data_IF_483187674047
#
_entry.id   IF_483187674047
#
_cell.length_a   1.000
_cell.length_b   1.000
_cell.length_c   1.000
_cell.angle_alpha   90.00
_cell.angle_beta   90.00
_cell.angle_gamma   90.00
#
_symmetry.space_group_name_H-M   'P 1'
#
loop_
_entity.id
_entity.type
_entity.pdbx_description
1 polymer ?
#
# COMPACT_ATOMS: atom_id res chain seq x y z
N UNK A 1 0.53 -73.37 -5.59
CA UNK A 1 1.67 -73.50 -4.35
C UNK A 1 2.52 -72.29 -5.13
N UNK A 2 2.17 -70.91 -4.96
CA UNK A 2 3.17 -69.67 -4.92
C UNK A 2 2.38 -68.77 -4.32
N UNK A 3 2.86 -68.82 -2.87
CA UNK A 3 2.43 -67.58 -1.88
C UNK A 3 3.35 -66.47 -2.62
N UNK A 4 2.10 -65.64 -2.04
CA UNK A 4 2.91 -63.74 -2.74
C UNK A 4 3.16 -63.33 -1.27
N UNK A 5 4.59 -63.18 -0.93
CA UNK A 5 5.30 -62.39 0.43
C UNK A 5 5.36 -60.74 0.09
N UNK A 6 4.36 -60.30 0.85
CA UNK A 6 4.35 -58.68 0.62
C UNK A 6 5.19 -58.48 1.27
N UNK A 7 6.20 -57.94 0.59
CA UNK A 7 7.51 -56.75 1.29
C UNK A 7 7.25 -55.62 2.15
N UNK A 8 7.20 -55.72 3.34
CA UNK A 8 6.63 -54.35 3.82
C UNK A 8 7.88 -53.43 4.33
N UNK A 9 8.26 -52.57 3.64
CA UNK A 9 9.67 -51.75 4.04
C UNK A 9 9.31 -50.84 5.39
N UNK A 10 9.56 -50.97 6.62
CA UNK A 10 9.67 -50.35 7.52
C UNK A 10 10.33 -49.30 7.12
N UNK A 11 9.59 -47.95 6.69
CA UNK A 11 10.35 -46.14 7.14
C UNK A 11 10.93 -46.51 8.57
N UNK A 12 12.28 -46.41 8.48
CA UNK A 12 13.21 -46.43 10.01
C UNK A 12 13.33 -44.86 9.88
N UNK A 13 12.80 -44.00 10.37
CA UNK A 13 12.98 -42.91 11.18
C UNK A 13 14.13 -42.85 11.92
N UNK A 14 15.33 -42.40 11.66
CA UNK A 14 16.49 -42.62 12.90
C UNK A 14 16.18 -41.74 13.47
N UNK A 15 16.39 -43.03 15.06
CA UNK A 15 16.10 -42.20 16.84
C UNK A 15 17.08 -41.43 17.03
N UNK A 16 16.94 -40.11 17.43
CA UNK A 16 17.44 -38.79 17.62
C UNK A 16 18.22 -39.44 19.19
N UNK A 17 19.21 -40.16 19.66
CA UNK A 17 20.07 -39.91 20.86
C UNK A 17 19.71 -38.38 21.76
N UNK A 18 18.68 -38.83 22.70
CA UNK A 18 18.73 -37.45 23.34
C UNK A 18 19.40 -37.17 24.54
N UNK A 19 20.72 -37.66 24.94
CA UNK A 19 22.12 -37.20 25.31
C UNK A 19 22.97 -36.64 24.90
N UNK A 20 22.90 -36.84 23.23
CA UNK A 20 23.45 -36.00 22.52
C UNK A 20 24.04 -34.49 22.52
N UNK A 21 25.26 -34.15 22.84
CA UNK A 21 25.18 -32.65 23.07
C UNK A 21 24.71 -31.95 21.69
N UNK A 22 24.08 -31.27 21.62
CA UNK A 22 23.16 -30.54 20.09
C UNK A 22 24.21 -30.03 19.66
N UNK A 23 24.40 -29.92 18.36
CA UNK A 23 25.40 -29.01 17.93
C UNK A 23 25.08 -27.73 18.10
N UNK A 24 25.98 -26.59 18.33
CA UNK A 24 25.38 -25.13 18.56
C UNK A 24 25.13 -24.46 16.84
N UNK A 25 23.83 -23.88 17.84
CA UNK A 25 23.14 -23.51 16.01
C UNK A 25 23.93 -22.35 15.51
N UNK A 26 23.88 -22.79 14.24
CA UNK A 26 24.24 -21.81 12.96
C UNK A 26 23.87 -20.44 13.30
N UNK A 27 24.53 -19.10 12.46
CA UNK A 27 24.18 -18.30 12.38
C UNK A 27 22.86 -17.86 12.28
N UNK A 28 22.05 -18.60 10.90
CA UNK A 28 21.47 -18.62 10.23
C UNK A 28 19.83 -19.49 11.27
N UNK A 29 19.93 -20.03 11.80
CA UNK A 29 19.18 -20.81 12.88
C UNK A 29 19.04 -20.27 14.16
N UNK A 30 19.94 -18.97 14.84
CA UNK A 30 19.65 -18.37 15.44
C UNK A 30 18.87 -17.14 15.22
N UNK A 31 18.59 -16.53 13.73
CA UNK A 31 17.98 -15.81 13.28
C UNK A 31 16.42 -15.58 13.43
N UNK A 32 15.53 -15.21 14.26
CA UNK A 32 13.97 -15.54 13.99
C UNK A 32 13.62 -15.49 12.58
N UNK A 33 12.99 -16.39 12.66
CA UNK A 33 11.65 -16.84 11.31
C UNK A 33 11.23 -14.89 11.01
N UNK A 34 11.14 -15.14 9.79
CA UNK A 34 10.47 -13.73 9.41
C UNK A 34 8.71 -14.24 9.02
N UNK A 35 7.85 -13.79 10.44
CA UNK A 35 6.64 -13.78 10.81
C UNK A 35 5.65 -13.27 9.26
N UNK A 36 6.50 -12.49 8.64
CA UNK A 36 5.31 -12.22 7.38
C UNK A 36 5.53 -13.40 5.97
N UNK A 37 6.65 -14.25 6.24
CA UNK A 37 6.68 -15.68 5.41
C UNK A 37 5.83 -16.64 6.27
N UNK A 38 5.71 -17.00 7.43
CA UNK A 38 5.47 -17.89 8.23
C UNK A 38 3.57 -18.41 7.98
N UNK A 39 2.72 -19.10 7.17
CA UNK A 39 1.70 -19.48 6.82
C UNK A 39 0.70 -19.00 8.28
N UNK A 40 1.33 -19.79 9.41
CA UNK A 40 0.29 -19.91 10.49
C UNK A 40 0.19 -18.69 11.44
N UNK A 41 1.22 -17.56 10.91
CA UNK A 41 1.44 -16.30 11.15
C UNK A 41 0.40 -15.61 10.75
N UNK A 42 0.81 -15.81 9.25
CA UNK A 42 -0.77 -14.42 8.21
C UNK A 42 -2.01 -15.38 8.53
N UNK A 43 -1.79 -16.71 9.10
CA UNK A 43 -3.73 -17.15 9.58
C UNK A 43 -3.59 -16.41 9.97
N UNK A 44 -2.97 -16.61 11.66
CA UNK A 44 -3.55 -16.24 12.73
C UNK A 44 -3.69 -14.26 12.43
N UNK A 45 -2.99 -13.60 11.87
CA UNK A 45 -2.95 -11.99 11.52
C UNK A 45 -4.13 -11.50 10.45
N UNK A 46 -4.66 -12.77 9.98
CA UNK A 46 -5.80 -12.13 8.85
C UNK A 46 -7.21 -12.12 10.05
N UNK A 47 -7.35 -12.67 10.96
CA UNK A 47 -8.63 -12.41 11.59
C UNK A 47 -8.53 -12.33 13.21
N UNK A 48 -9.45 -12.09 14.05
CA UNK A 48 -9.96 -11.67 15.30
C UNK A 48 -9.90 -9.70 15.60
N UNK A 49 -9.90 -8.99 14.37
CA UNK A 49 -9.76 -7.89 14.17
C UNK A 49 -11.20 -7.20 14.22
N UNK A 50 -11.59 -5.81 14.85
CA UNK A 50 -12.49 -5.49 14.82
C UNK A 50 -12.56 -4.86 13.08
N UNK A 51 -13.69 -4.35 12.67
CA UNK A 51 -13.89 -3.32 11.52
C UNK A 51 -13.76 -1.91 11.79
N UNK A 52 -13.01 -1.30 11.70
CA UNK A 52 -12.85 0.22 11.90
C UNK A 52 -13.69 1.17 11.29
N UNK A 53 -13.93 1.81 11.32
CA UNK A 53 -14.30 3.62 10.10
C UNK A 53 -13.39 3.62 9.50
N UNK A 54 -13.26 3.44 8.07
CA UNK A 54 -12.49 3.82 7.19
C UNK A 54 -12.86 5.01 6.53
N UNK A 55 -13.49 5.76 7.01
CA UNK A 55 -14.07 6.58 6.30
C UNK A 55 -13.06 8.08 5.74
N UNK A 56 -12.58 8.16 4.83
CA UNK A 56 -11.45 9.45 5.09
C UNK A 56 -11.80 10.48 5.44
N UNK A 57 -11.74 11.13 6.50
CA UNK A 57 -11.45 12.67 7.01
C UNK A 57 -11.25 13.77 6.06
N UNK A 58 -12.17 14.75 5.83
CA UNK A 58 -12.21 15.50 4.91
C UNK A 58 -12.31 16.88 5.71
N UNK A 59 -11.95 17.80 5.23
CA UNK A 59 -12.21 19.35 6.41
C UNK A 59 -13.55 19.85 4.97
N UNK A 60 -14.70 20.26 5.44
CA UNK A 60 -15.58 20.62 5.35
C UNK A 60 -15.11 21.67 4.59
N UNK A 61 -15.67 21.54 3.21
CA UNK A 61 -15.45 22.39 1.66
C UNK A 61 -14.41 22.26 0.90
N UNK A 62 -13.28 21.60 1.31
CA UNK A 62 -11.82 21.36 0.48
C UNK A 62 -12.08 20.70 -0.28
N UNK A 63 -12.34 19.36 -0.63
CA UNK A 63 -13.05 18.76 -1.52
C UNK A 63 -13.71 19.60 -2.88
N UNK A 64 -14.60 20.42 -2.58
CA UNK A 64 -15.54 21.12 -3.42
C UNK A 64 -14.44 22.35 -3.86
N UNK A 65 -14.01 23.25 -2.90
CA UNK A 65 -12.58 23.74 -3.42
C UNK A 65 -11.90 23.17 -4.18
N UNK A 66 -11.10 21.98 -3.71
CA UNK A 66 -10.60 21.43 -4.88
C UNK A 66 -10.99 21.22 -6.16
N UNK A 67 -12.17 20.47 -6.54
CA UNK A 67 -12.55 20.34 -7.70
C UNK A 67 -12.76 21.82 -8.43
N UNK A 68 -13.03 22.50 -8.09
CA UNK A 68 -13.12 24.04 -8.54
C UNK A 68 -11.63 24.73 -8.73
N UNK A 69 -10.53 24.34 -8.38
CA UNK A 69 -9.11 23.93 -8.49
C UNK A 69 -8.52 24.30 -9.65
N UNK A 70 -9.02 22.63 -9.64
CA UNK A 70 -8.81 21.56 -10.79
C UNK A 70 -9.47 21.98 -12.22
N UNK A 71 -10.43 22.66 -11.85
CA UNK A 71 -11.34 23.50 -13.26
C UNK A 71 -10.83 24.51 -14.02
N UNK A 72 -9.99 25.45 -12.83
CA UNK A 72 -9.53 26.25 -13.51
C UNK A 72 -7.66 26.22 -13.73
N UNK A 73 -7.54 25.29 -13.17
CA UNK A 73 -5.89 24.99 -13.53
C UNK A 73 -6.15 24.35 -14.97
N UNK A 74 -7.09 23.33 -15.42
CA UNK A 74 -7.25 23.06 -16.78
C UNK A 74 -7.60 23.76 -17.85
N UNK A 75 -8.73 24.74 -17.25
CA UNK A 75 -8.50 26.46 -18.22
C UNK A 75 -7.14 26.91 -18.71
N UNK A 76 -6.48 27.38 -17.71
CA UNK A 76 -4.96 27.75 -17.82
C UNK A 76 -4.48 26.74 -18.55
N UNK A 77 -3.92 25.18 -18.45
CA UNK A 77 -2.87 24.51 -19.15
C UNK A 77 -3.94 23.32 -20.00
N UNK A 78 -4.83 24.02 -21.04
CA UNK A 78 -5.16 23.13 -22.06
C UNK A 78 -3.96 22.40 -22.70
N UNK A 79 -4.55 21.29 -22.79
CA UNK A 79 -3.56 20.38 -23.71
C UNK A 79 -2.40 19.66 -23.20
N UNK A 80 -1.92 19.86 -21.71
CA UNK A 80 -1.06 19.39 -21.12
C UNK A 80 -1.21 18.42 -20.06
N UNK A 81 -0.80 17.38 -19.71
CA UNK A 81 -1.04 16.26 -18.98
C UNK A 81 -0.49 16.74 -17.72
N UNK A 82 -0.92 16.55 -16.61
CA UNK A 82 -0.57 17.06 -15.21
C UNK A 82 0.04 16.19 -14.23
N UNK A 83 0.99 16.20 -13.96
CA UNK A 83 1.09 14.81 -12.57
C UNK A 83 1.44 15.74 -11.46
N UNK A 84 0.89 15.86 -10.01
CA UNK A 84 1.41 16.15 -9.14
C UNK A 84 0.96 15.15 -7.67
N UNK A 85 2.41 15.66 -7.29
CA UNK A 85 3.05 14.40 -6.40
C UNK A 85 2.34 15.38 -4.92
N UNK A 86 1.89 13.95 -4.03
CA UNK A 86 1.91 14.32 -2.50
C UNK A 86 3.17 14.51 -1.56
N UNK A 87 4.02 13.64 -2.01
CA UNK A 87 5.13 13.63 -1.43
C UNK A 87 5.25 12.58 0.13
N UNK A 88 6.75 12.66 0.64
CA UNK A 88 6.90 11.28 1.55
C UNK A 88 7.12 12.31 2.94
N UNK A 89 6.72 11.57 3.91
CA UNK A 89 7.65 12.29 5.50
C UNK A 89 8.78 12.63 5.35
N UNK A 90 9.48 12.87 5.74
CA UNK A 90 10.97 12.77 5.94
C UNK A 90 11.54 12.12 7.33
N UNK A 91 12.70 11.43 7.20
CA UNK A 91 13.41 11.15 8.14
C UNK A 91 13.51 12.11 9.19
N UNK A 92 13.36 11.70 10.28
CA UNK A 92 13.76 12.67 11.45
C UNK A 92 15.00 12.09 12.36
N UNK A 93 14.95 10.69 12.66
CA UNK A 93 16.03 9.43 12.94
C UNK A 93 15.59 9.09 12.82
N UNK A 94 16.59 7.72 12.12
CA UNK A 94 16.53 6.34 12.48
C UNK A 94 14.94 6.31 11.30
N UNK A 95 14.49 5.13 12.51
CA UNK A 95 12.75 4.52 12.28
C UNK A 95 12.23 5.61 12.30
N UNK A 96 12.28 6.48 12.96
CA UNK A 96 10.93 7.59 13.15
C UNK A 96 11.22 8.86 11.95
N UNK A 97 9.77 9.15 11.66
CA UNK A 97 9.71 10.18 10.35
C UNK A 97 8.94 11.81 11.31
N UNK A 98 9.49 12.54 10.30
CA UNK A 98 8.37 13.75 10.98
C UNK A 98 6.63 13.49 10.42
N UNK A 99 5.46 14.57 11.06
CA UNK A 99 4.72 14.47 10.77
C UNK A 99 4.42 14.70 9.26
N UNK A 100 3.46 13.81 8.56
CA UNK A 100 2.95 14.30 6.97
C UNK A 100 2.32 15.09 7.23
N UNK A 101 2.90 16.07 6.23
CA UNK A 101 2.26 16.94 5.28
C UNK A 101 2.30 16.75 4.04
N UNK A 102 1.71 16.43 2.86
CA UNK A 102 1.36 17.14 1.78
C UNK A 102 1.93 17.96 1.01
N UNK A 103 2.25 18.19 -0.17
CA UNK A 103 2.40 19.35 -1.28
C UNK A 103 1.71 19.91 -1.16
N UNK A 104 2.42 21.39 -1.06
CA UNK A 104 1.16 22.28 -1.31
C UNK A 104 0.26 22.21 -2.67
N UNK A 105 0.99 22.04 -3.56
CA UNK A 105 -0.17 21.87 -5.20
C UNK A 105 -1.13 21.17 -4.75
N UNK A 106 -0.48 19.62 -4.07
CA UNK A 106 -1.42 18.70 -4.44
C UNK A 106 -2.38 18.70 -3.36
N UNK A 107 -2.17 19.42 -1.94
CA UNK A 107 -3.74 19.58 -1.11
C UNK A 107 -4.37 20.65 -2.12
N UNK A 108 -3.70 21.73 -2.57
CA UNK A 108 -4.40 22.70 -3.18
C UNK A 108 -5.50 21.98 -4.62
N UNK A 109 -5.39 21.05 -5.02
CA UNK A 109 -5.78 20.11 -5.91
C UNK A 109 -6.55 19.13 -5.90
N UNK A 110 -6.79 18.36 -4.36
CA UNK A 110 -7.40 17.23 -3.99
C UNK A 110 -7.80 17.80 -2.52
N UNK A 111 -7.72 18.58 -1.81
CA UNK A 111 -8.27 18.89 -0.41
C UNK A 111 -8.26 17.58 0.91
N UNK A 112 -6.50 16.81 0.37
CA UNK A 112 -6.72 15.74 1.25
C UNK A 112 -5.00 15.53 1.38
N UNK A 113 -4.78 14.98 2.51
CA UNK A 113 -3.44 14.68 3.00
C UNK A 113 -3.23 13.00 2.99
N UNK A 114 -2.89 12.81 1.85
CA UNK A 114 -2.17 11.37 1.61
C UNK A 114 -0.86 11.17 1.00
N UNK A 115 -0.39 10.73 1.79
CA UNK A 115 1.33 9.52 1.74
C UNK A 115 1.56 9.56 0.44
N UNK A 116 2.57 9.62 0.00
CA UNK A 116 3.03 8.71 -1.95
C UNK A 116 2.25 9.07 -2.76
N UNK A 117 0.67 9.73 -2.69
CA UNK A 117 -0.13 9.80 -3.53
C UNK A 117 0.24 10.79 -5.11
N UNK A 118 -0.84 10.58 -6.11
CA UNK A 118 -0.30 11.15 -7.23
C UNK A 118 -1.39 11.38 -8.21
N UNK A 119 -1.96 12.87 -8.10
CA UNK A 119 -2.92 13.00 -8.74
C UNK A 119 -2.59 13.71 -10.31
N UNK A 120 -3.15 12.90 -11.68
CA UNK A 120 -2.83 13.10 -12.43
C UNK A 120 -3.80 13.58 -13.48
N UNK A 121 -4.27 14.72 -14.19
CA UNK A 121 -4.80 15.24 -14.69
C UNK A 121 -4.76 15.09 -16.67
N UNK A 122 -5.23 14.00 -16.78
CA UNK A 122 -5.20 13.84 -18.40
C UNK A 122 -5.61 14.63 -19.40
N UNK A 123 -4.88 15.46 -20.19
CA UNK A 123 -5.06 16.54 -21.05
C UNK A 123 -6.34 15.85 -21.96
N UNK A 124 -7.63 16.09 -22.26
CA UNK A 124 -8.70 15.99 -23.14
C UNK A 124 -9.10 17.03 -23.68
N UNK A 125 -9.89 17.29 -24.41
CA UNK A 125 -10.50 18.36 -25.84
C UNK A 125 -11.47 18.85 -24.70
N UNK A 126 -11.58 20.22 -24.45
CA UNK A 126 -11.86 20.83 -23.65
C UNK A 126 -11.56 20.87 -22.38
N UNK A 127 -10.48 20.22 -21.57
CA UNK A 127 -10.07 20.30 -20.17
C UNK A 127 -9.19 19.01 -19.71
N UNK A 128 -9.61 18.89 -18.94
CA UNK A 128 -8.74 17.85 -17.84
C UNK A 128 -9.94 16.44 -17.46
N UNK A 129 -9.64 15.15 -17.80
CA UNK A 129 -9.96 13.95 -16.32
C UNK A 129 -9.20 13.76 -15.35
N UNK A 130 -9.52 14.12 -14.04
CA UNK A 130 -8.68 13.83 -13.09
C UNK A 130 -8.67 12.44 -12.41
N UNK A 131 -7.39 11.55 -12.02
CA UNK A 131 -7.35 10.46 -11.51
C UNK A 131 -6.26 10.71 -10.57
N UNK A 132 -6.60 9.90 -9.38
CA UNK A 132 -5.77 10.36 -8.21
C UNK A 132 -5.47 9.07 -7.91
N UNK A 133 -4.17 8.84 -7.85
CA UNK A 133 -3.20 7.41 -7.65
C UNK A 133 -2.75 7.44 -5.94
N UNK A 134 -3.04 6.48 -5.67
CA UNK A 134 -2.88 6.50 -3.90
C UNK A 134 -2.39 4.59 -4.01
N UNK A 135 -1.91 4.38 -2.51
CA UNK A 135 -0.95 3.54 -2.14
C UNK A 135 -2.45 2.70 -2.01
N UNK A 136 -2.54 1.38 -2.32
CA UNK A 136 -3.20 0.74 -1.49
C UNK A 136 -3.11 0.12 -0.08
N UNK A 137 -4.36 0.07 1.07
CA UNK A 137 -3.93 0.04 2.10
C UNK A 137 -3.38 -1.75 2.68
N UNK A 138 -3.06 -2.19 3.29
CA UNK A 138 -2.60 -3.41 3.89
C UNK A 138 -3.78 -3.73 5.12
N UNK A 139 -4.76 -4.27 4.78
CA UNK A 139 -5.64 -4.38 5.75
C UNK A 139 -5.47 -6.02 6.42
N UNK A 140 -6.12 -6.37 7.44
CA UNK A 140 -6.00 -8.03 7.66
C UNK A 140 -6.15 -9.21 6.04
N UNK A 141 -5.30 -10.07 6.24
CA UNK A 141 -5.28 -10.73 5.36
C UNK A 141 -3.87 -11.00 4.48
N UNK A 142 -3.75 -9.24 4.38
CA UNK A 142 -2.30 -8.76 3.46
C UNK A 142 -1.40 -8.45 4.61
N UNK A 143 -0.11 -9.65 4.31
CA UNK A 143 1.18 -9.21 5.23
C UNK A 143 1.61 -8.27 5.65
N UNK A 144 1.52 -7.02 4.95
CA UNK A 144 1.67 -6.30 4.98
C UNK A 144 1.19 -5.33 6.28
N UNK A 145 -0.56 -5.68 6.41
CA UNK A 145 -0.92 -5.10 7.69
C UNK A 145 -0.25 -5.11 9.23
N UNK A 146 0.56 -5.93 8.67
CA UNK A 146 1.70 -6.00 10.48
C UNK A 146 3.16 -6.01 10.14
N UNK A 147 3.53 -5.92 8.81
CA UNK A 147 4.79 -6.11 8.56
C UNK A 147 5.46 -4.90 8.31
N UNK A 148 4.89 -3.98 7.81
CA UNK A 148 4.72 -2.51 7.56
C UNK A 148 4.88 -1.62 8.19
N UNK A 149 6.05 -1.17 9.33
CA UNK A 149 5.65 -0.51 10.19
C UNK A 149 5.35 1.14 9.72
N UNK A 150 5.50 1.24 8.74
CA UNK A 150 5.55 2.90 7.96
C UNK A 150 3.52 3.15 7.50
N UNK A 151 3.31 1.76 7.24
CA UNK A 151 1.88 1.70 6.17
C UNK A 151 0.44 0.67 6.47
N UNK A 152 1.16 -0.25 7.74
CA UNK A 152 0.38 -1.50 7.92
C UNK A 152 -0.85 -0.73 8.87
N UNK A 153 -1.94 -0.93 8.84
CA UNK A 153 -3.15 -0.71 9.45
C UNK A 153 -2.93 -0.82 10.54
N UNK A 154 -2.63 -1.92 11.15
CA UNK A 154 -1.81 -2.51 12.80
C UNK A 154 -1.17 -1.32 13.15
N UNK A 155 -0.81 -0.36 12.47
CA UNK A 155 0.46 0.92 13.30
C UNK A 155 -0.44 2.06 12.65
N UNK A 156 -0.92 2.47 11.93
CA UNK A 156 -1.17 3.53 11.24
C UNK A 156 -2.33 3.83 11.79
N UNK A 157 -2.83 2.75 11.41
CA UNK A 157 -4.22 3.08 12.15
C UNK A 157 -5.30 3.01 10.80
N UNK A 158 -7.03 3.05 10.72
CA UNK A 158 -7.85 2.71 9.93
C UNK A 158 -7.29 3.71 8.50
N UNK A 159 -6.89 2.79 7.68
CA UNK A 159 -6.81 3.17 5.84
C UNK A 159 -7.60 3.15 5.31
N UNK A 160 -8.07 4.32 4.61
CA UNK A 160 -9.00 4.13 3.72
C UNK A 160 -9.09 3.65 2.48
N UNK A 161 -9.57 2.37 2.13
CA UNK A 161 -9.64 1.76 0.68
C UNK A 161 -9.76 3.05 -1.08
N UNK A 162 -9.48 2.80 -1.93
CA UNK A 162 -9.24 3.50 -3.01
C UNK A 162 -10.60 3.92 -3.36
N UNK A 163 -12.09 2.72 -2.98
CA UNK A 163 -13.28 3.17 -2.83
C UNK A 163 -13.87 3.60 -2.40
N UNK A 164 -13.26 4.35 -1.03
CA UNK A 164 -13.67 5.43 -0.14
C UNK A 164 -13.03 6.84 0.02
N UNK A 165 -12.03 7.00 -0.64
CA UNK A 165 -11.50 7.77 -1.36
C UNK A 165 -12.35 7.91 -2.85
N UNK A 166 -12.63 7.23 -3.45
CA UNK A 166 -13.14 7.25 -5.02
C UNK A 166 -14.57 8.20 -4.38
N UNK A 167 -15.41 7.76 -3.73
CA UNK A 167 -16.30 8.03 -3.01
C UNK A 167 -16.35 9.85 -2.44
N UNK A 168 -15.62 10.12 -1.74
CA UNK A 168 -15.15 11.22 -0.60
C UNK A 168 -14.75 12.17 -2.19
N UNK A 169 -13.58 12.08 -2.81
CA UNK A 169 -13.21 12.89 -3.43
C UNK A 169 -14.04 13.26 -4.96
N UNK A 170 -15.11 12.23 -5.33
CA UNK A 170 -16.03 12.35 -6.88
C UNK A 170 -15.02 12.31 -7.80
N UNK A 171 -13.43 11.92 -7.60
CA UNK A 171 -12.80 11.24 -9.01
C UNK A 171 -12.38 9.51 -8.68
N UNK A 172 -12.25 9.10 -10.21
CA UNK A 172 -11.29 7.82 -9.82
C UNK A 172 -10.24 7.57 -9.01
N UNK A 173 -10.34 6.70 -8.51
CA UNK A 173 -8.73 6.52 -7.49
C UNK A 173 -8.29 4.87 -7.86
N UNK A 174 -6.87 5.32 -8.18
CA UNK A 174 -6.56 3.90 -8.44
C UNK A 174 -5.02 3.52 -7.92
N UNK A 175 -4.62 2.36 -7.95
CA UNK A 175 -2.88 1.74 -7.54
C UNK A 175 -2.22 2.90 -8.35
N UNK A 176 -0.62 3.37 -7.58
CA UNK A 176 0.10 3.58 -8.24
C UNK A 176 0.83 2.90 -9.69
N UNK A 177 0.67 1.92 -9.66
CA UNK A 177 1.24 0.77 -11.13
C UNK A 177 0.46 1.58 -11.97
N UNK A 178 -0.54 2.04 -11.82
CA UNK A 178 -1.48 2.62 -12.92
C UNK A 178 -1.20 3.98 -13.70
N UNK A 179 0.23 4.40 -12.92
CA UNK A 179 0.34 5.80 -13.20
C UNK A 179 1.49 5.08 -14.60
N UNK A 180 2.25 4.58 -14.77
CA UNK A 180 3.03 4.52 -16.15
C UNK A 180 2.19 4.06 -17.15
N UNK A 181 1.23 2.96 -17.41
CA UNK A 181 0.54 3.13 -18.12
C UNK A 181 -0.58 4.23 -18.77
N UNK A 182 -1.16 5.03 -17.60
CA UNK A 182 -1.87 6.26 -17.84
C UNK A 182 -1.36 7.12 -18.02
N UNK A 183 -0.01 7.16 -17.96
CA UNK A 183 0.49 8.14 -19.11
C UNK A 183 1.64 8.12 -20.54
N UNK A 184 1.39 6.79 -20.64
CA UNK A 184 1.68 6.28 -21.95
C UNK A 184 1.29 7.03 -23.33
N UNK A 185 2.10 7.58 -24.17
CA UNK A 185 2.31 8.62 -25.11
C UNK A 185 1.93 10.28 -24.54
N UNK A 186 1.61 10.40 -23.58
CA UNK A 186 2.22 11.98 -22.80
C UNK A 186 3.50 12.47 -23.14
N UNK A 187 3.70 13.20 -24.07
CA UNK A 187 4.65 14.00 -24.33
C UNK A 187 5.29 15.02 -23.88
N UNK A 188 4.84 15.53 -23.01
CA UNK A 188 5.06 17.10 -22.37
C UNK A 188 4.45 16.60 -21.05
N UNK A 189 5.50 15.86 -19.94
CA UNK A 189 5.50 15.53 -18.70
C UNK A 189 5.95 16.90 -17.76
N UNK A 190 5.56 18.35 -17.23
CA UNK A 190 5.90 19.24 -16.63
C UNK A 190 5.83 18.29 -14.86
N UNK A 191 7.13 18.44 -14.59
CA UNK A 191 7.11 18.64 -12.77
C UNK A 191 7.08 19.75 -12.43
N UNK A 192 5.79 19.94 -12.02
CA UNK A 192 5.68 20.93 -10.91
C UNK A 192 6.58 21.18 -9.30
#
# INVERSE_FOLDING_TARGET
MTDTTHDTTHDTTPATDPGAPRAPFTSEERRPPRLAELPAFQDLMAGGWITPDRTPTTVPGAVEAAAAHRERLSAAMPGVTLAVASGYAPTRNDDCRYAFRADSDFVWLTGVQIEGAVLVMHAVPGGHDAVLHVPAPAHPGDPRFYSDADHGELWVGPAPAHADWQRVLGIPVRDPDRIAPDLVGVRDVRRA
#
